data_IF_970127824583
#
_entry.id   IF_970127824583
#
_cell.length_a   1.000
_cell.length_b   1.000
_cell.length_c   1.000
_cell.angle_alpha   90.00
_cell.angle_beta   90.00
_cell.angle_gamma   90.00
#
_symmetry.space_group_name_H-M   'P 1'
#
loop_
_entity.id
_entity.type
_entity.pdbx_description
1 polymer ?
#
# COMPACT_ATOMS: atom_id res chain seq x y z
N UNK A 1 46.31 46.92 -4.66
CA UNK A 1 45.90 45.54 -5.11
C UNK A 1 45.70 44.40 -3.83
N UNK A 2 44.38 44.37 -3.85
CA UNK A 2 43.72 43.60 -4.31
C UNK A 2 42.03 44.05 -3.33
N UNK A 3 41.10 43.99 -4.28
CA UNK A 3 39.97 44.37 -4.51
C UNK A 3 38.54 44.60 -3.37
N UNK A 4 38.41 44.86 -2.17
CA UNK A 4 37.11 44.57 -1.31
C UNK A 4 35.84 44.41 -2.30
N UNK A 5 35.19 43.20 -2.35
CA UNK A 5 34.15 43.48 -3.28
C UNK A 5 32.76 43.75 -2.17
N UNK A 6 31.91 45.14 -2.37
CA UNK A 6 30.86 45.45 -1.50
C UNK A 6 29.52 44.24 -1.91
N UNK A 7 29.33 43.77 -1.31
CA UNK A 7 28.25 42.37 -1.72
C UNK A 7 26.99 43.52 -1.66
N UNK A 8 26.11 44.39 -2.30
CA UNK A 8 25.05 44.88 -2.28
C UNK A 8 23.83 44.32 -2.12
N UNK A 9 23.00 44.07 -1.05
CA UNK A 9 22.16 43.43 -0.73
C UNK A 9 20.71 44.16 -1.21
N UNK A 10 20.16 43.69 -2.58
CA UNK A 10 19.27 44.15 -3.03
C UNK A 10 17.69 43.51 -2.31
N UNK A 11 17.12 44.65 -1.80
CA UNK A 11 15.64 44.07 -0.98
C UNK A 11 14.81 44.56 -2.01
N UNK A 12 14.03 43.22 -2.61
CA UNK A 12 12.88 43.82 -3.00
C UNK A 12 12.01 43.56 -1.87
N UNK A 13 11.48 44.83 -1.81
CA UNK A 13 9.47 45.18 -0.90
C UNK A 13 8.61 44.90 -2.49
N UNK A 14 8.53 43.67 -2.21
CA UNK A 14 7.06 43.42 -3.00
C UNK A 14 5.64 43.84 -1.81
N UNK A 15 5.42 44.42 -2.19
CA UNK A 15 3.99 44.91 -1.64
C UNK A 15 2.48 44.19 -1.87
N UNK A 16 2.52 42.96 -1.38
CA UNK A 16 1.51 42.25 -1.55
C UNK A 16 0.17 42.58 -1.28
N UNK A 17 -0.67 43.44 -1.64
CA UNK A 17 -1.95 43.97 -1.45
C UNK A 17 -2.49 42.57 -1.07
N UNK A 18 -3.02 42.40 0.26
CA UNK A 18 -3.65 40.86 1.00
C UNK A 18 -5.07 41.48 0.78
N UNK A 19 -5.63 40.57 -0.47
CA UNK A 19 -7.19 41.12 -0.32
C UNK A 19 -7.49 39.63 0.61
N UNK A 20 -8.20 39.81 1.66
CA UNK A 20 -8.96 39.46 2.45
C UNK A 20 -10.38 38.11 1.12
N UNK A 21 -10.12 36.96 1.54
CA UNK A 21 -11.14 36.07 1.16
C UNK A 21 -11.57 35.33 2.70
N UNK A 22 -12.62 35.76 2.62
CA UNK A 22 -13.62 35.44 3.82
C UNK A 22 -13.59 33.55 3.56
N UNK A 23 -12.54 33.08 4.37
CA UNK A 23 -12.77 31.25 4.24
C UNK A 23 -13.37 31.30 5.26
N UNK A 24 -14.62 30.61 5.10
CA UNK A 24 -15.48 29.92 6.38
C UNK A 24 -14.63 29.18 7.61
N UNK A 25 -14.22 29.50 8.65
CA UNK A 25 -13.30 29.02 9.92
C UNK A 25 -12.96 27.62 9.68
N UNK A 26 -11.98 27.07 9.27
CA UNK A 26 -11.32 25.40 10.06
C UNK A 26 -12.07 24.77 11.07
N UNK A 27 -12.72 24.14 10.54
CA UNK A 27 -13.13 23.25 12.07
C UNK A 27 -12.11 23.13 13.02
N UNK A 28 -11.21 23.21 13.55
CA UNK A 28 -10.17 22.97 14.84
C UNK A 28 -10.09 21.70 15.58
N UNK A 29 -9.80 20.64 15.46
CA UNK A 29 -10.47 19.46 16.34
C UNK A 29 -10.06 18.37 16.08
N UNK A 30 -10.02 17.45 16.60
CA UNK A 30 -9.45 16.13 16.50
C UNK A 30 -10.84 14.93 15.91
N UNK A 31 -10.08 14.17 15.22
CA UNK A 31 -11.05 12.82 14.37
C UNK A 31 -10.52 11.72 15.25
N UNK A 32 -11.51 10.88 15.82
CA UNK A 32 -10.55 9.55 16.04
C UNK A 32 -11.75 8.36 15.02
N UNK A 33 -10.74 7.77 14.86
CA UNK A 33 -11.21 6.69 13.42
C UNK A 33 -10.71 5.46 13.77
N UNK A 34 -11.54 4.21 13.47
CA UNK A 34 -10.72 2.86 12.87
C UNK A 34 -11.76 2.02 12.52
N UNK A 35 -10.57 0.61 11.91
CA UNK A 35 -11.42 -0.38 11.75
C UNK A 35 -10.65 -1.80 12.36
N UNK A 36 -11.45 -2.76 11.99
CA UNK A 36 -11.04 -3.82 12.41
C UNK A 36 -11.12 -5.30 11.25
N UNK A 37 -10.30 -5.99 10.76
CA UNK A 37 -10.70 -6.72 9.85
C UNK A 37 -9.86 -8.07 10.05
N UNK A 38 -10.59 -9.24 10.49
CA UNK A 38 -10.36 -10.90 10.64
C UNK A 38 -10.82 -11.87 9.76
N UNK A 39 -10.56 -12.77 9.76
CA UNK A 39 -10.68 -14.46 8.97
C UNK A 39 -11.39 -15.35 10.14
N UNK A 40 -12.47 -16.51 9.82
CA UNK A 40 -12.37 -17.25 9.97
C UNK A 40 -11.80 -17.96 8.74
N UNK A 41 -11.12 -18.97 8.84
CA UNK A 41 -10.42 -20.34 7.37
C UNK A 41 -10.39 -21.23 7.58
N UNK A 42 -10.51 -21.75 6.68
CA UNK A 42 -10.51 -23.44 6.58
C UNK A 42 -9.52 -23.90 5.56
N UNK A 43 -8.33 -24.69 5.87
CA UNK A 43 -7.44 -24.58 4.72
C UNK A 43 -7.87 -26.52 4.08
N UNK A 44 -8.74 -26.58 3.01
CA UNK A 44 -8.60 -27.87 2.03
C UNK A 44 -7.72 -28.47 1.28
N UNK A 45 -7.09 -27.54 0.77
CA UNK A 45 -5.94 -28.71 0.04
C UNK A 45 -4.71 -27.57 0.25
N UNK A 46 -3.54 -28.54 0.06
CA UNK A 46 -1.68 -28.08 0.09
C UNK A 46 -1.08 -28.98 0.63
N UNK A 47 0.24 -28.80 0.29
CA UNK A 47 1.19 -30.11 0.81
C UNK A 47 1.31 -29.68 2.39
N UNK A 48 1.40 -28.59 3.27
CA UNK A 48 2.05 -28.14 3.96
C UNK A 48 3.06 -28.24 4.05
N UNK A 49 3.84 -27.91 3.16
CA UNK A 49 5.71 -27.85 3.26
C UNK A 49 6.18 -26.74 4.14
N UNK A 50 5.57 -25.55 4.69
CA UNK A 50 6.49 -24.76 5.19
C UNK A 50 7.00 -23.83 4.02
N UNK A 51 6.74 -23.21 3.00
CA UNK A 51 6.58 -22.70 1.99
C UNK A 51 6.31 -20.77 2.21
N UNK A 52 6.59 -19.75 1.70
CA UNK A 52 6.70 -18.44 2.16
C UNK A 52 5.30 -18.52 2.13
N UNK A 53 4.02 -18.99 1.61
CA UNK A 53 2.64 -18.42 0.96
C UNK A 53 2.06 -18.51 2.65
N UNK A 54 1.27 -17.70 2.85
CA UNK A 54 0.30 -17.31 3.88
C UNK A 54 -0.13 -18.40 4.81
N UNK A 55 -0.70 -19.64 3.88
CA UNK A 55 -1.50 -20.71 4.75
C UNK A 55 -0.31 -21.83 4.27
N UNK A 56 0.83 -22.27 3.47
CA UNK A 56 1.77 -23.01 3.38
C UNK A 56 2.02 -23.95 4.44
N UNK A 57 2.37 -23.38 5.55
CA UNK A 57 2.37 -23.83 6.83
C UNK A 57 1.45 -24.70 7.53
N UNK A 58 0.60 -24.60 7.07
CA UNK A 58 -0.39 -25.37 8.14
C UNK A 58 -0.56 -26.88 7.65
N UNK A 59 -1.41 -27.46 8.32
CA UNK A 59 -1.80 -28.49 7.29
C UNK A 59 -2.99 -28.75 6.61
N UNK A 60 -3.33 -29.72 6.03
CA UNK A 60 -4.97 -29.86 5.53
C UNK A 60 -5.66 -29.99 6.50
N UNK A 61 -6.87 -29.57 6.41
CA UNK A 61 -8.16 -29.49 7.36
C UNK A 61 -7.86 -28.43 8.50
N UNK A 62 -6.66 -27.69 8.71
CA UNK A 62 -6.34 -26.96 9.36
C UNK A 62 -7.40 -25.63 9.56
N UNK A 63 -8.19 -25.06 10.52
CA UNK A 63 -9.08 -24.04 10.70
C UNK A 63 -8.79 -23.17 12.10
N UNK A 64 -8.89 -21.61 11.76
CA UNK A 64 -8.62 -21.09 12.98
C UNK A 64 -9.35 -19.61 12.46
N UNK A 65 -10.10 -18.78 13.65
CA UNK A 65 -10.25 -17.63 13.54
C UNK A 65 -8.87 -16.47 13.78
N UNK A 66 -8.82 -15.74 13.34
CA UNK A 66 -7.67 -14.64 13.67
C UNK A 66 -8.16 -13.21 13.23
N UNK A 67 -7.41 -12.23 13.88
CA UNK A 67 -7.61 -10.64 13.14
C UNK A 67 -6.58 -10.18 12.33
N UNK A 68 -6.85 -10.04 11.64
CA UNK A 68 -5.47 -9.38 10.84
C UNK A 68 -5.04 -8.10 10.71
N UNK A 69 -5.83 -7.54 11.43
CA UNK A 69 -5.50 -5.86 11.31
C UNK A 69 -6.83 -5.04 12.41
N UNK A 70 -6.39 -4.66 13.37
CA UNK A 70 -6.80 -3.70 14.15
C UNK A 70 -6.50 -2.49 13.94
N UNK A 71 -7.12 -1.01 13.93
CA UNK A 71 -6.43 -0.06 13.39
C UNK A 71 -7.36 1.27 15.03
N UNK A 72 -6.68 2.12 15.60
CA UNK A 72 -6.96 3.35 16.38
C UNK A 72 -6.31 4.73 15.92
N UNK A 73 -6.79 5.25 14.72
CA UNK A 73 -6.49 6.47 14.41
C UNK A 73 -6.97 8.04 14.73
N UNK A 74 -5.94 8.60 14.93
CA UNK A 74 -6.39 9.96 15.65
C UNK A 74 -6.06 11.23 14.79
N UNK A 75 -6.51 11.57 13.88
CA UNK A 75 -5.94 13.01 12.89
C UNK A 75 -6.58 14.23 13.75
N UNK A 76 -5.67 15.00 13.32
CA UNK A 76 -5.73 16.49 14.35
C UNK A 76 -5.45 17.44 13.43
N UNK A 77 -6.48 18.37 13.18
CA UNK A 77 -6.31 19.84 12.91
C UNK A 77 -5.80 21.25 13.40
N UNK A 78 -4.70 21.80 13.56
CA UNK A 78 -3.88 22.71 14.60
C UNK A 78 -4.67 23.86 14.08
N UNK A 79 -4.89 24.22 12.48
CA UNK A 79 -5.47 25.25 11.37
C UNK A 79 -5.32 24.90 10.27
N UNK A 80 -5.66 25.61 9.22
CA UNK A 80 -5.32 25.78 7.57
C UNK A 80 -4.46 24.88 7.27
N UNK A 81 -2.80 25.29 7.97
CA UNK A 81 -2.02 24.76 6.87
C UNK A 81 -1.21 23.98 7.51
N UNK A 82 -2.08 23.67 9.08
CA UNK A 82 -1.12 22.22 9.44
C UNK A 82 -2.26 21.50 10.11
N UNK A 83 -2.16 19.86 10.08
CA UNK A 83 -2.27 18.88 10.29
C UNK A 83 -1.69 17.56 10.85
N UNK A 84 -2.10 17.18 11.62
CA UNK A 84 -1.16 15.72 12.11
C UNK A 84 -2.13 14.45 12.12
N UNK A 85 -1.51 13.29 11.69
CA UNK A 85 -2.24 11.91 12.26
C UNK A 85 -1.33 10.99 13.81
N UNK A 86 -1.99 10.71 13.95
CA UNK A 86 -1.04 9.62 14.75
C UNK A 86 -2.17 8.37 14.83
N UNK A 87 -1.53 7.05 14.52
CA UNK A 87 -1.78 5.69 13.76
C UNK A 87 -1.76 4.45 14.59
N UNK A 88 -2.40 3.65 15.24
CA UNK A 88 -1.71 2.45 15.55
C UNK A 88 -2.09 1.10 15.03
N UNK A 89 -1.56 0.82 15.13
CA UNK A 89 -1.67 -0.96 14.54
C UNK A 89 -1.68 -2.17 15.37
N UNK A 90 -2.59 -2.71 15.49
CA UNK A 90 -2.50 -4.55 16.12
C UNK A 90 -2.50 -5.35 14.71
N UNK A 91 -1.61 -6.56 14.25
CA UNK A 91 -1.99 -7.10 13.40
C UNK A 91 -1.50 -8.55 13.91
N UNK A 92 -1.56 -9.66 12.75
CA UNK A 92 -1.38 -11.35 12.89
C UNK A 92 0.08 -11.76 13.50
N UNK A 93 0.95 -10.25 13.27
CA UNK A 93 1.98 -10.53 13.35
C UNK A 93 2.90 -10.10 14.53
N UNK A 94 2.18 -9.02 14.86
CA UNK A 94 2.79 -8.58 16.12
C UNK A 94 2.18 -8.96 17.43
N UNK A 95 2.75 -10.05 18.25
CA UNK A 95 2.99 -10.53 19.48
C UNK A 95 3.36 -9.54 20.80
N UNK A 96 2.88 -9.69 21.68
CA UNK A 96 3.78 -9.01 22.67
C UNK A 96 2.83 -10.40 23.69
N UNK A 97 4.27 -11.01 24.34
CA UNK A 97 3.63 -12.02 25.22
C UNK A 97 2.57 -12.87 24.65
N UNK A 98 3.03 -13.26 23.75
CA UNK A 98 1.80 -14.34 22.84
C UNK A 98 0.21 -13.50 23.26
N UNK A 99 -0.04 -12.02 22.96
CA UNK A 99 -1.34 -12.10 22.87
C UNK A 99 -0.68 -10.75 21.59
N UNK A 100 -2.27 -10.80 21.19
CA UNK A 100 -1.95 -9.38 19.86
C UNK A 100 -1.51 -7.69 20.60
N UNK A 101 -0.35 -7.59 19.98
CA UNK A 101 0.81 -5.97 20.21
C UNK A 101 -0.14 -4.95 19.09
N UNK A 102 0.65 -3.98 19.78
CA UNK A 102 -0.05 -3.00 19.05
C UNK A 102 1.35 -2.03 18.84
N UNK A 103 1.50 -1.58 17.65
CA UNK A 103 2.64 -0.18 17.04
C UNK A 103 2.30 0.91 16.47
N UNK A 104 3.03 1.95 16.62
CA UNK A 104 2.98 3.21 15.88
C UNK A 104 2.99 2.99 14.40
N UNK A 105 1.67 3.17 13.49
CA UNK A 105 2.36 2.91 12.00
C UNK A 105 2.53 4.38 11.31
N UNK A 106 1.62 5.17 12.33
CA UNK A 106 2.34 6.67 11.68
C UNK A 106 2.16 7.64 12.85
N UNK A 107 3.17 8.33 12.51
CA UNK A 107 3.08 9.50 13.72
C UNK A 107 3.66 10.87 12.59
N UNK A 108 3.22 11.84 12.20
CA UNK A 108 3.79 12.56 11.41
C UNK A 108 3.44 14.21 11.49
N UNK A 109 3.49 15.21 11.25
CA UNK A 109 2.69 16.46 11.14
C UNK A 109 2.78 16.75 9.10
N UNK A 110 1.90 17.41 8.66
CA UNK A 110 1.80 17.37 7.80
C UNK A 110 1.29 19.22 7.81
N UNK A 111 2.11 19.76 6.50
CA UNK A 111 2.15 21.36 6.49
C UNK A 111 1.65 21.61 5.04
N UNK A 112 0.47 22.19 4.40
CA UNK A 112 -0.30 22.67 3.70
C UNK A 112 1.13 24.25 3.19
N UNK A 113 2.32 23.86 2.51
CA UNK A 113 3.33 24.87 2.66
C UNK A 113 2.37 25.78 1.31
N UNK A 114 1.97 25.04 0.41
CA UNK A 114 1.54 25.97 -1.09
C UNK A 114 -0.10 25.47 -1.11
N UNK A 115 -1.46 26.12 -2.15
CA UNK A 115 -2.29 25.92 -2.45
C UNK A 115 -2.65 24.40 -2.78
N UNK A 116 -1.83 23.71 -3.27
CA UNK A 116 -1.87 22.40 -4.14
C UNK A 116 -0.58 21.53 -3.65
N UNK A 117 0.35 21.83 -2.72
CA UNK A 117 1.82 21.18 -2.42
C UNK A 117 1.63 21.24 -0.71
N UNK A 118 1.79 19.85 -0.46
CA UNK A 118 2.15 19.71 0.94
C UNK A 118 2.94 18.76 1.29
N UNK A 119 4.02 19.41 2.39
CA UNK A 119 4.95 18.48 2.87
C UNK A 119 4.83 17.73 4.18
N UNK A 120 5.27 16.77 4.34
CA UNK A 120 4.92 15.96 5.99
C UNK A 120 6.34 15.08 6.16
N UNK A 121 6.43 15.31 7.70
CA UNK A 121 7.62 15.11 8.33
C UNK A 121 6.95 13.89 9.59
N UNK A 122 8.15 13.06 10.05
CA UNK A 122 7.79 12.05 10.52
C UNK A 122 8.19 10.50 10.34
N UNK A 123 7.21 9.68 10.93
CA UNK A 123 6.33 8.28 10.76
C UNK A 123 5.56 8.72 9.47
N UNK A 124 6.13 8.84 8.26
CA UNK A 124 4.52 9.04 7.37
C UNK A 124 4.41 8.12 6.57
N UNK A 125 3.18 7.59 6.02
CA UNK A 125 2.89 6.62 4.83
C UNK A 125 3.23 6.76 3.73
N UNK A 126 4.36 5.86 2.88
CA UNK A 126 5.11 5.74 1.82
C UNK A 126 4.47 6.11 0.41
N UNK A 127 4.93 6.77 -0.27
CA UNK A 127 3.44 6.28 -1.56
C UNK A 127 4.08 5.30 -1.94
N UNK A 128 4.57 3.89 -1.61
CA UNK A 128 4.34 2.38 -2.19
C UNK A 128 2.93 2.44 -1.88
N UNK A 129 2.39 2.50 -0.69
CA UNK A 129 0.95 1.80 -0.33
C UNK A 129 0.01 3.21 -0.56
N UNK A 130 0.05 4.08 0.91
CA UNK A 130 -1.33 4.88 1.38
C UNK A 130 -1.39 5.90 0.51
N UNK A 131 -0.53 5.84 -0.33
CA UNK A 131 -1.16 7.18 -1.52
C UNK A 131 -0.96 6.70 -2.84
N UNK A 132 -1.09 5.54 -2.89
CA UNK A 132 -0.95 4.58 -4.39
C UNK A 132 -2.53 4.60 -4.98
N UNK A 133 -2.61 4.90 -5.92
CA UNK A 133 -3.89 4.57 -6.76
C UNK A 133 -4.67 2.95 -6.56
N UNK A 134 -3.89 2.38 -6.98
CA UNK A 134 -4.15 0.97 -6.90
C UNK A 134 -4.77 0.46 -5.48
N UNK A 135 -4.27 0.57 -4.66
CA UNK A 135 -4.64 0.22 -3.28
C UNK A 135 -6.51 0.66 -2.70
N UNK A 136 -6.42 1.55 -3.07
CA UNK A 136 -7.63 2.87 -3.01
C UNK A 136 -8.74 2.20 -3.90
N UNK A 137 -8.30 2.00 -5.31
CA UNK A 137 -9.08 1.84 -6.29
C UNK A 137 -9.74 -0.25 -6.09
N UNK A 138 -8.76 -0.93 -5.61
CA UNK A 138 -8.86 -2.00 -5.33
C UNK A 138 -10.03 -2.65 -4.02
N UNK A 139 -9.88 -1.57 -3.43
CA UNK A 139 -11.22 -1.46 -2.60
C UNK A 139 -11.72 -2.75 -1.17
N UNK A 140 -10.75 -3.60 -1.65
CA UNK A 140 -10.63 -5.11 -0.56
C UNK A 140 -9.81 -5.73 -0.28
N UNK A 141 -8.98 -4.47 0.90
CA UNK A 141 -7.50 -4.79 1.10
C UNK A 141 -7.99 -5.65 2.76
N UNK A 142 -9.26 -4.96 2.76
CA UNK A 142 -9.95 -6.32 4.22
C UNK A 142 -9.88 -7.94 3.38
N UNK A 143 -9.83 -8.01 2.25
CA UNK A 143 -9.95 -9.20 1.73
C UNK A 143 -8.61 -9.65 1.25
N UNK A 144 -7.33 -8.93 0.61
CA UNK A 144 -6.51 -9.26 0.33
C UNK A 144 -5.28 -8.12 0.23
N UNK A 145 -4.36 -8.25 0.22
CA UNK A 145 -3.45 -7.03 -0.11
C UNK A 145 -2.86 -7.27 -1.56
N UNK A 146 -2.61 -5.84 -1.54
CA UNK A 146 -1.82 -5.88 -3.46
C UNK A 146 -1.02 -7.05 -3.58
N UNK A 147 -0.54 -7.10 -4.86
CA UNK A 147 0.16 -8.15 -5.22
C UNK A 147 1.70 -7.53 -4.70
N UNK A 148 2.29 -7.12 -4.30
CA UNK A 148 3.33 -6.52 -4.27
C UNK A 148 3.87 -6.37 -2.88
N UNK A 149 2.27 -5.92 -1.95
CA UNK A 149 2.12 -5.73 -0.46
C UNK A 149 2.49 -7.49 0.07
N UNK A 150 1.74 -8.08 -0.54
CA UNK A 150 1.33 -9.38 -0.19
C UNK A 150 3.02 -10.19 -0.28
N UNK A 151 3.69 -9.83 -1.37
CA UNK A 151 4.63 -10.46 -1.31
C UNK A 151 6.11 -9.34 -0.36
N UNK A 152 5.99 -8.47 0.06
CA UNK A 152 6.01 -7.76 1.14
C UNK A 152 7.33 -6.46 0.50
N UNK A 153 7.44 -6.49 -0.78
CA UNK A 153 8.22 -5.89 -1.76
C UNK A 153 8.62 -4.49 -1.14
N UNK A 154 7.73 -4.15 0.26
CA UNK A 154 8.36 -2.74 0.03
C UNK A 154 7.41 -2.24 1.41
N UNK A 155 7.71 -1.12 2.52
CA UNK A 155 7.38 -0.76 3.75
C UNK A 155 5.97 0.34 3.99
N UNK A 156 4.98 0.47 4.13
CA UNK A 156 3.57 0.81 4.39
C UNK A 156 4.07 2.63 5.28
N UNK A 157 4.88 2.80 5.99
CA UNK A 157 5.13 4.37 6.20
C UNK A 157 7.11 3.95 7.14
N UNK A 158 7.73 4.92 6.60
CA UNK A 158 9.12 5.16 6.55
C UNK A 158 9.02 6.42 7.64
N UNK A 159 10.28 6.53 8.61
CA UNK A 159 10.66 7.77 8.85
C UNK A 159 11.27 8.66 8.04
N UNK A 160 10.83 9.92 7.40
CA UNK A 160 11.21 10.67 6.73
C UNK A 160 10.23 11.91 6.59
N UNK A 161 10.61 12.74 4.96
CA UNK A 161 10.09 13.62 4.70
C UNK A 161 9.61 13.61 3.55
N UNK A 162 8.02 13.79 3.37
CA UNK A 162 7.78 13.76 1.76
C UNK A 162 6.99 15.21 1.24
N UNK A 163 6.94 15.12 0.53
CA UNK A 163 6.23 15.95 -0.20
C UNK A 163 4.79 15.74 -1.84
N UNK A 164 3.98 15.67 -1.43
CA UNK A 164 2.40 15.80 -2.31
C UNK A 164 1.71 16.69 -2.77
N UNK A 165 1.23 16.65 -4.29
CA UNK A 165 1.10 17.93 -4.33
C UNK A 165 0.26 17.72 -6.15
N UNK A 166 -0.87 18.71 -6.32
CA UNK A 166 -1.41 18.24 -7.81
C UNK A 166 -0.27 19.29 -8.87
N UNK A 167 -0.90 18.92 -10.03
CA UNK A 167 -0.53 19.69 -10.72
C UNK A 167 -1.40 20.68 -12.04
N UNK A 168 -2.83 20.58 -11.21
CA UNK A 168 -4.30 21.11 -11.59
C UNK A 168 -4.94 21.18 -10.70
N UNK A 169 -5.42 22.11 -10.46
CA UNK A 169 -6.46 22.86 -9.43
C UNK A 169 -7.86 21.86 -9.48
N UNK A 170 -8.43 21.19 -10.75
CA UNK A 170 -9.15 19.68 -10.67
C UNK A 170 -8.57 18.53 -9.94
N UNK A 171 -7.22 18.18 -9.60
CA UNK A 171 -6.69 16.97 -9.22
C UNK A 171 -6.68 16.21 -9.65
N UNK A 172 -6.37 15.80 -11.34
CA UNK A 172 -6.86 15.36 -12.13
C UNK A 172 -4.92 14.67 -12.32
N UNK A 173 -4.52 15.33 -12.08
CA UNK A 173 -3.03 14.87 -12.32
C UNK A 173 -2.17 15.54 -11.00
N UNK A 174 -0.83 14.44 -10.11
CA UNK A 174 -0.45 14.97 -9.28
C UNK A 174 0.77 13.81 -9.02
N UNK A 175 1.58 14.38 -7.83
CA UNK A 175 2.76 13.27 -7.49
C UNK A 175 3.16 13.06 -6.34
N UNK A 176 3.64 12.40 -5.58
CA UNK A 176 4.43 12.27 -4.19
C UNK A 176 6.02 11.71 -4.40
N UNK A 177 6.49 12.42 -3.33
CA UNK A 177 7.96 12.34 -3.64
C UNK A 177 7.95 12.10 -2.13
N UNK A 178 8.91 11.26 -1.60
CA UNK A 178 9.57 11.35 -0.18
C UNK A 178 11.18 10.65 -0.06
N UNK A 179 11.91 11.25 0.66
CA UNK A 179 13.14 10.25 1.35
C UNK A 179 12.87 9.61 2.47
N UNK A 180 12.68 8.60 2.80
CA UNK A 180 12.75 7.89 4.24
C UNK A 180 13.74 7.09 4.21
N UNK A 181 14.04 6.41 5.74
CA UNK A 181 15.19 5.44 6.21
C UNK A 181 14.84 4.60 5.39
N UNK A 182 13.93 3.79 4.70
CA UNK A 182 13.74 2.95 4.23
C UNK A 182 14.10 1.43 5.25
N UNK A 183 13.33 1.92 7.03
CA UNK A 183 13.50 1.06 7.54
C UNK A 183 11.86 1.08 8.23
N UNK A 184 10.86 1.16 7.57
CA UNK A 184 9.30 1.34 7.92
C UNK A 184 9.46 1.66 9.40
N UNK A 185 8.44 1.37 10.12
CA UNK A 185 8.70 2.08 12.03
C UNK A 185 9.44 1.50 12.90
N UNK A 186 11.09 1.10 12.03
CA UNK A 186 12.00 1.27 13.02
C UNK A 186 13.18 2.12 13.00
N UNK A 187 13.79 1.76 14.01
CA UNK A 187 15.07 2.71 13.76
C UNK A 187 15.69 2.68 13.09
N UNK A 188 16.47 3.77 12.35
CA UNK A 188 17.14 3.58 11.62
C UNK A 188 18.61 3.06 12.10
N UNK A 189 19.52 2.16 11.40
CA UNK A 189 20.48 1.65 11.65
C UNK A 189 21.61 1.60 10.63
N UNK A 190 21.68 2.53 9.71
CA UNK A 190 22.70 2.64 8.46
C UNK A 190 22.02 4.16 7.93
N UNK A 191 23.43 4.44 7.34
CA UNK A 191 23.52 5.52 6.64
C UNK A 191 22.81 6.31 5.50
N UNK A 192 21.88 5.13 4.73
CA UNK A 192 21.75 5.01 3.71
C UNK A 192 20.27 5.36 3.47
N UNK A 193 19.56 5.76 2.80
CA UNK A 193 18.30 6.35 3.12
C UNK A 193 17.30 6.03 1.36
N UNK A 194 16.08 5.79 1.17
CA UNK A 194 15.38 5.48 0.17
C UNK A 194 14.46 6.63 -0.47
N UNK A 195 14.36 6.81 -2.05
CA UNK A 195 13.81 7.81 -2.37
C UNK A 195 12.55 6.87 -3.05
N UNK A 196 11.83 7.83 -3.03
CA UNK A 196 10.64 7.01 -3.33
C UNK A 196 9.54 8.63 -4.24
N UNK A 197 8.91 7.80 -5.02
CA UNK A 197 8.65 8.60 -6.08
C UNK A 197 7.02 7.88 -7.47
N UNK A 198 6.12 8.65 -7.06
CA UNK A 198 5.01 8.20 -7.72
C UNK A 198 4.38 9.57 -8.78
N UNK A 199 3.95 9.15 -9.87
CA UNK A 199 2.67 10.10 -10.45
C UNK A 199 1.80 9.52 -10.94
N UNK A 200 0.42 10.44 -10.81
CA UNK A 200 -0.82 10.03 -11.06
C UNK A 200 -1.55 10.56 -12.26
N UNK A 201 -2.43 10.15 -12.71
CA UNK A 201 -3.26 10.38 -13.56
C UNK A 201 -5.14 10.22 -13.90
N UNK A 202 -5.83 11.33 -13.88
CA UNK A 202 -7.20 10.89 -13.83
C UNK A 202 -7.53 11.27 -15.35
N UNK A 203 -7.09 10.86 -16.42
CA UNK A 203 -7.31 11.86 -18.08
C UNK A 203 -8.99 11.81 -18.20
N UNK A 204 -9.25 10.77 -18.10
CA UNK A 204 -10.77 10.47 -18.64
C UNK A 204 -11.83 10.16 -17.28
N UNK A 205 -12.98 10.59 -17.10
CA UNK A 205 -13.93 9.84 -16.05
C UNK A 205 -13.62 8.70 -16.35
N UNK A 206 -13.35 8.16 -14.81
CA UNK A 206 -13.36 6.70 -14.94
C UNK A 206 -12.10 6.31 -14.76
N UNK A 207 -11.14 6.71 -15.72
CA UNK A 207 -10.29 6.23 -16.12
C UNK A 207 -8.92 6.83 -14.93
N UNK A 208 -8.13 6.02 -13.83
CA UNK A 208 -6.99 6.19 -13.44
C UNK A 208 -5.72 5.58 -13.68
N UNK A 209 -5.13 6.12 -13.85
CA UNK A 209 -3.38 5.40 -14.15
C UNK A 209 -2.19 6.25 -12.80
N UNK A 210 -1.10 5.35 -12.68
CA UNK A 210 -0.11 5.71 -11.66
C UNK A 210 1.18 4.92 -12.08
N UNK A 211 2.06 5.71 -12.49
CA UNK A 211 4.01 5.20 -12.31
C UNK A 211 4.49 5.34 -11.36
N UNK A 212 4.86 4.30 -10.46
CA UNK A 212 5.59 4.20 -9.29
C UNK A 212 6.95 4.12 -9.59
N UNK A 213 8.29 4.14 -8.23
CA UNK A 213 9.54 3.46 -8.31
C UNK A 213 10.14 3.96 -7.61
N UNK A 214 10.75 3.06 -6.27
CA UNK A 214 11.86 3.57 -5.31
C UNK A 214 12.90 3.24 -5.53
N UNK A 215 14.08 3.76 -5.23
CA UNK A 215 15.23 3.42 -4.91
C UNK A 215 15.78 3.38 -4.23
N UNK A 216 16.82 2.10 -2.95
CA UNK A 216 17.19 1.82 -1.90
C UNK A 216 18.61 1.40 -1.98
N UNK A 217 19.37 2.71 -1.88
CA UNK A 217 20.64 1.99 -2.07
C UNK A 217 21.05 1.00 -0.40
N UNK A 218 22.21 0.49 -0.54
CA UNK A 218 22.92 -0.28 0.19
C UNK A 218 24.68 -0.49 0.53
N UNK A 219 25.44 -1.69 1.42
CA UNK A 219 26.45 -1.42 1.25
C UNK A 219 26.68 -2.52 0.25
N UNK A 220 27.96 -2.48 -0.55
CA UNK A 220 28.43 -3.27 -1.77
C UNK A 220 28.21 -3.04 -2.55
N UNK A 221 27.85 -1.95 -3.06
CA UNK A 221 27.04 -1.58 -4.33
C UNK A 221 25.45 -2.49 -4.86
N UNK A 222 24.92 -2.78 -3.51
CA UNK A 222 23.80 -3.55 -3.39
C UNK A 222 22.56 -2.60 -4.12
N UNK A 223 21.44 -2.03 -4.40
CA UNK A 223 20.49 -1.81 -4.08
C UNK A 223 18.80 -2.94 -4.46
N UNK A 224 18.09 -2.14 -3.86
CA UNK A 224 16.74 -2.40 -4.45
C UNK A 224 15.94 -1.16 -5.26
N UNK A 225 15.37 -1.45 -6.42
CA UNK A 225 14.78 -0.68 -7.39
C UNK A 225 13.47 -0.77 -7.53
N UNK A 226 12.32 -0.60 -7.29
CA UNK A 226 11.05 -0.72 -8.28
C UNK A 226 10.63 0.42 -9.01
N UNK A 227 9.77 -0.68 -9.63
CA UNK A 227 9.17 0.20 -10.38
C UNK A 227 7.46 -0.61 -10.32
N UNK A 228 6.36 -0.10 -10.77
CA UNK A 228 4.87 -0.34 -10.81
C UNK A 228 4.30 0.71 -11.60
N UNK A 229 3.59 0.01 -12.68
CA UNK A 229 2.43 0.67 -13.41
C UNK A 229 1.15 -0.13 -12.99
N UNK A 230 -0.11 0.86 -12.92
CA UNK A 230 -1.26 0.32 -12.58
C UNK A 230 -2.10 1.40 -13.06
N UNK A 231 -3.56 0.75 -13.61
CA UNK A 231 -4.19 1.42 -14.62
C UNK A 231 -5.80 0.41 -13.73
N UNK A 232 -6.82 1.78 -13.78
CA UNK A 232 -8.05 0.84 -13.29
C UNK A 232 -9.08 2.07 -13.52
N UNK A 233 -9.96 1.19 -14.22
CA UNK A 233 -11.60 1.58 -14.92
C UNK A 233 -12.47 1.83 -14.48
N UNK A 234 -13.30 2.53 -13.65
CA UNK A 234 -14.88 2.55 -13.40
C UNK A 234 -15.70 2.79 -14.24
N UNK A 235 -17.18 1.56 -14.52
CA UNK A 235 -17.56 1.64 -15.08
C UNK A 235 -18.59 1.04 -14.67
N UNK A 236 -19.77 2.10 -14.98
CA UNK A 236 -21.30 1.79 -13.76
C UNK A 236 -21.10 1.63 -12.44
N UNK A 237 -21.46 0.02 -12.59
CA UNK A 237 -21.12 -0.57 -10.85
C UNK A 237 -20.01 -1.95 -10.66
N UNK A 238 -19.20 -1.65 -11.25
CA UNK A 238 -17.85 -1.84 -11.89
C UNK A 238 -16.66 -1.24 -11.47
N UNK A 239 -15.67 -1.87 -10.94
CA UNK A 239 -14.14 -1.29 -11.10
C UNK A 239 -13.20 -2.33 -11.67
N UNK A 240 -12.21 -1.64 -12.14
CA UNK A 240 -11.30 -2.94 -12.93
C UNK A 240 -10.06 -2.24 -12.46
N UNK A 241 -9.33 -3.41 -12.40
CA UNK A 241 -7.48 -2.62 -12.56
C UNK A 241 -6.80 -3.70 -12.87
N UNK A 242 -5.55 -3.14 -13.26
CA UNK A 242 -4.50 -4.43 -13.58
C UNK A 242 -3.48 -3.31 -13.23
N UNK A 243 -2.48 -3.98 -12.69
CA UNK A 243 -0.77 -3.86 -11.90
C UNK A 243 -0.20 -4.60 -12.46
N UNK A 244 1.45 -3.80 -12.77
CA UNK A 244 2.66 -4.54 -12.96
C UNK A 244 3.39 -4.39 -12.34
N UNK A 245 4.53 -5.09 -11.75
CA UNK A 245 5.68 -4.13 -11.25
C UNK A 245 6.91 -5.35 -11.50
N UNK A 246 8.05 -4.65 -11.44
CA UNK A 246 9.56 -5.43 -11.26
C UNK A 246 10.08 -4.88 -10.01
N UNK A 247 10.83 -5.24 -9.66
CA UNK A 247 11.71 -4.82 -7.95
C UNK A 247 13.19 -5.99 -8.91
N UNK A 248 14.45 -4.86 -8.75
CA UNK A 248 15.45 -5.51 -8.88
C UNK A 248 16.27 -5.52 -7.67
N UNK A 249 16.66 -6.69 -7.22
CA UNK A 249 18.09 -6.57 -5.87
C UNK A 249 19.58 -6.75 -6.50
N UNK A 250 20.44 -5.63 -6.85
CA UNK A 250 21.18 -5.62 -7.39
C UNK A 250 22.08 -6.57 -6.17
N UNK A 251 23.25 -7.26 -7.24
CA UNK A 251 24.23 -8.04 -5.84
C UNK A 251 23.27 -8.63 -4.66
N UNK A 252 22.55 -9.53 -5.16
CA UNK A 252 21.58 -10.57 -3.77
C UNK A 252 22.31 -11.43 -3.53
N UNK A 253 22.26 -11.16 -2.11
CA UNK A 253 23.18 -12.50 -1.29
C UNK A 253 24.54 -12.57 -1.36
N UNK A 254 24.85 -11.34 -1.88
CA UNK A 254 26.76 -10.58 -1.90
C UNK A 254 26.80 -11.43 -2.98
N UNK A 255 26.48 -11.79 -4.22
CA UNK A 255 27.15 -12.59 -5.30
C UNK A 255 26.96 -11.46 -6.51
N UNK A 256 27.94 -11.52 -7.49
CA UNK A 256 27.06 -10.61 -8.52
C UNK A 256 25.94 -10.50 -9.43
N UNK A 257 25.00 -11.29 -9.45
CA UNK A 257 23.37 -11.64 -9.80
C UNK A 257 22.59 -11.08 -9.22
N UNK A 258 21.96 -10.34 -10.41
CA UNK A 258 20.58 -9.73 -9.66
C UNK A 258 19.57 -10.77 -9.34
N UNK A 259 18.56 -10.66 -8.21
CA UNK A 259 17.33 -10.93 -8.58
C UNK A 259 16.34 -10.29 -8.53
N UNK A 260 15.28 -10.64 -9.42
CA UNK A 260 14.39 -9.73 -10.38
C UNK A 260 12.68 -10.61 -9.70
N UNK A 261 12.35 -9.82 -8.76
CA UNK A 261 10.52 -10.42 -8.42
C UNK A 261 9.97 -9.56 -9.99
N UNK A 262 8.71 -10.28 -10.23
CA UNK A 262 8.05 -9.33 -11.23
C UNK A 262 6.65 -9.97 -11.16
N UNK A 263 5.96 -9.22 -11.45
CA UNK A 263 4.07 -9.57 -11.08
C UNK A 263 3.30 -9.08 -11.95
N UNK A 264 2.28 -9.41 -12.04
CA UNK A 264 1.19 -8.94 -12.76
C UNK A 264 -0.36 -9.35 -11.57
N UNK A 265 -1.09 -8.39 -11.82
CA UNK A 265 -2.01 -8.71 -11.00
C UNK A 265 -3.51 -7.63 -11.52
N UNK A 266 -4.51 -8.20 -11.93
CA UNK A 266 -6.03 -8.12 -12.51
C UNK A 266 -6.98 -7.89 -11.27
N UNK A 267 -7.86 -7.31 -11.56
CA UNK A 267 -8.89 -7.49 -10.69
C UNK A 267 -10.08 -7.19 -11.09
N UNK A 268 -11.47 -7.13 -10.76
CA UNK A 268 -12.67 -6.88 -10.54
C UNK A 268 -13.48 -6.57 -9.21
N UNK A 269 -14.39 -5.32 -8.90
CA UNK A 269 -15.53 -5.89 -7.90
C UNK A 269 -16.80 -4.48 -8.30
N UNK A 270 -17.91 -5.42 -8.21
CA UNK A 270 -18.84 -4.48 -8.27
C UNK A 270 -20.07 -4.84 -7.45
N UNK A 271 -21.11 -3.99 -7.59
CA UNK A 271 -22.42 -4.03 -6.39
C UNK A 271 -23.31 -5.38 -7.96
N UNK A 272 -23.59 -5.90 -7.35
CA UNK A 272 -24.47 -7.15 -7.33
C UNK A 272 -26.20 -6.56 -6.92
N UNK A 273 -26.07 -6.01 -5.91
CA UNK A 273 -27.56 -5.54 -5.32
C UNK A 273 -27.10 -4.64 -4.02
N UNK A 274 -27.99 -3.67 -4.36
CA UNK A 274 -28.44 -2.64 -3.80
C UNK A 274 -29.80 -2.34 -2.82
N UNK A 275 -29.83 -1.32 -2.31
CA UNK A 275 -31.29 -0.88 -1.77
C UNK A 275 -31.23 0.49 -1.54
N UNK A 276 -32.01 1.74 -2.03
CA UNK A 276 -31.99 2.81 -1.64
C UNK A 276 -30.28 2.99 -1.99
N UNK A 277 -29.79 3.43 -3.20
CA UNK A 277 -28.78 3.86 -3.67
C UNK A 277 -27.61 3.01 -2.96
N UNK A 278 -27.74 2.15 -1.67
CA UNK A 278 -26.53 1.33 -0.84
C UNK A 278 -26.49 0.44 -1.16
N UNK A 279 -25.42 -0.09 -1.46
CA UNK A 279 -24.46 -1.53 -1.58
C UNK A 279 -24.73 -2.27 -0.67
N UNK A 280 -25.70 -3.32 -1.32
CA UNK A 280 -25.79 -4.79 0.00
C UNK A 280 -25.44 -6.19 -0.53
N UNK A 281 -24.89 -6.29 -1.31
CA UNK A 281 -23.75 -7.39 -1.97
C UNK A 281 -23.27 -6.93 -2.76
N UNK A 282 -21.81 -6.78 -2.61
CA UNK A 282 -21.08 -7.25 -3.93
C UNK A 282 -20.28 -8.36 -4.17
N UNK A 283 -19.59 -8.34 -5.44
CA UNK A 283 -18.81 -9.50 -6.13
C UNK A 283 -17.57 -8.79 -6.07
N UNK A 284 -16.35 -9.66 -5.77
CA UNK A 284 -15.11 -9.24 -6.23
C UNK A 284 -14.36 -10.74 -6.92
N UNK A 285 -13.46 -10.61 -7.72
CA UNK A 285 -12.63 -11.78 -8.36
C UNK A 285 -11.18 -10.53 -8.66
N UNK A 286 -10.00 -11.40 -8.28
CA UNK A 286 -8.37 -11.23 -8.60
C UNK A 286 -7.88 -12.50 -8.64
N UNK A 287 -6.89 -11.93 -9.95
CA UNK A 287 -6.22 -13.08 -10.39
C UNK A 287 -4.41 -12.23 -10.11
N UNK A 288 -3.68 -12.96 -9.50
CA UNK A 288 -1.93 -12.55 -9.86
C UNK A 288 -1.22 -13.80 -10.07
N UNK A 289 0.14 -12.97 -10.93
CA UNK A 289 1.18 -14.06 -11.56
C UNK A 289 2.14 -13.35 -10.97
N UNK A 290 3.00 -13.83 -10.17
CA UNK A 290 4.36 -13.68 -9.81
C UNK A 290 5.00 -14.72 -9.92
N UNK A 291 6.54 -14.28 -10.44
CA UNK A 291 7.63 -15.02 -10.15
C UNK A 291 8.86 -14.11 -9.44
N UNK A 292 9.38 -14.93 -8.04
CA UNK A 292 10.17 -14.46 -7.42
C UNK A 292 11.42 -13.98 -7.55
N UNK A 293 11.86 -14.49 -9.12
CA UNK A 293 12.57 -14.11 -9.54
C UNK A 293 13.08 -14.63 -11.38
N UNK A 294 12.63 -13.45 -12.28
CA UNK A 294 12.35 -13.87 -13.58
C UNK A 294 13.87 -14.00 -14.26
N UNK A 295 14.99 -13.59 -13.80
CA UNK A 295 16.12 -13.72 -14.38
C UNK A 295 17.01 -15.40 -13.92
N UNK A 296 16.21 -16.00 -13.10
CA UNK A 296 16.05 -17.16 -12.72
C UNK A 296 15.65 -18.50 -12.96
N UNK A 297 15.32 -19.33 -14.29
CA UNK A 297 14.63 -20.48 -14.24
C UNK A 297 15.22 -21.47 -13.98
N UNK A 298 16.14 -21.95 -13.85
CA UNK A 298 16.80 -22.70 -13.08
C UNK A 298 15.91 -23.21 -11.85
N UNK A 299 15.74 -22.15 -11.04
CA UNK A 299 15.28 -22.77 -9.33
C UNK A 299 14.01 -21.93 -9.14
N UNK A 300 13.09 -22.96 -8.31
CA UNK A 300 11.89 -22.34 -7.47
C UNK A 300 10.82 -22.40 -8.77
N UNK A 301 9.67 -21.30 -8.08
CA UNK A 301 7.79 -21.94 -8.67
C UNK A 301 7.79 -20.70 -9.32
N UNK A 302 6.89 -20.52 -10.11
CA UNK A 302 6.30 -18.93 -10.69
C UNK A 302 4.96 -19.26 -9.88
N UNK A 303 4.28 -18.38 -9.03
CA UNK A 303 3.12 -18.30 -7.87
C UNK A 303 1.86 -17.68 -8.82
N UNK A 304 0.65 -18.55 -8.71
CA UNK A 304 -0.37 -17.91 -9.69
C UNK A 304 -1.57 -17.89 -8.66
N UNK A 305 -1.99 -16.69 -8.13
CA UNK A 305 -2.99 -16.58 -6.80
C UNK A 305 -4.08 -16.26 -7.15
N UNK A 306 -5.08 -16.37 -7.13
CA UNK A 306 -6.90 -16.44 -7.22
C UNK A 306 -7.22 -15.77 -5.85
N UNK A 307 -8.64 -14.97 -6.06
CA UNK A 307 -9.09 -14.78 -5.07
C UNK A 307 -10.65 -14.49 -5.33
N UNK A 308 -11.45 -15.08 -5.20
CA UNK A 308 -12.97 -14.67 -5.38
C UNK A 308 -14.06 -14.93 -4.36
N UNK A 309 -14.95 -13.39 -4.15
CA UNK A 309 -15.74 -13.99 -3.36
C UNK A 309 -16.98 -12.94 -3.65
N UNK A 310 -18.03 -12.78 -2.09
CA UNK A 310 -18.59 -11.56 -2.21
C UNK A 310 -18.77 -11.51 -1.17
N UNK A 311 -19.57 -9.53 -1.06
CA UNK A 311 -19.26 -8.94 0.10
C UNK A 311 -20.85 -8.41 0.41
N UNK A 312 -21.28 -8.88 1.95
CA UNK A 312 -22.14 -8.75 2.46
C UNK A 312 -22.50 -7.69 3.46
N UNK A 313 -22.80 -6.85 3.22
CA UNK A 313 -22.86 -5.30 4.46
C UNK A 313 -24.64 -5.27 4.75
N UNK A 314 -24.91 -5.86 5.73
CA UNK A 314 -25.89 -5.65 6.23
C UNK A 314 -26.02 -4.50 6.69
N UNK A 315 -25.32 -3.42 6.96
CA UNK A 315 -25.05 -2.12 7.06
C UNK A 315 -23.55 -1.49 6.86
N UNK A 316 -24.01 -0.52 6.41
CA UNK A 316 -22.62 -0.02 4.92
C UNK A 316 -21.30 0.12 6.13
N UNK A 317 -21.10 0.48 7.39
CA UNK A 317 -19.63 -0.16 7.71
C UNK A 317 -20.10 -1.85 8.59
N UNK A 318 -20.42 -2.64 8.19
CA UNK A 318 -19.99 -3.51 8.68
C UNK A 318 -19.98 -5.09 7.21
N UNK A 319 -19.16 -5.88 7.23
CA UNK A 319 -19.08 -6.52 6.07
C UNK A 319 -19.19 -8.70 6.30
N UNK A 320 -19.47 -8.77 5.78
CA UNK A 320 -18.92 -10.50 5.77
C UNK A 320 -19.38 -10.84 4.34
N UNK A 321 -17.50 -11.41 4.32
CA UNK A 321 -16.99 -11.81 3.08
C UNK A 321 -16.65 -13.14 3.07
N UNK A 322 -17.46 -13.79 2.49
CA UNK A 322 -17.13 -15.14 2.11
C UNK A 322 -16.23 -15.48 1.08
N UNK A 323 -15.46 -15.97 0.65
CA UNK A 323 -14.25 -15.98 -0.34
C UNK A 323 -13.17 -17.33 -0.43
N UNK A 324 -12.79 -17.98 -1.61
CA UNK A 324 -12.07 -18.29 -1.65
C UNK A 324 -10.46 -17.87 -1.96
N UNK A 325 -9.22 -18.72 -1.24
CA UNK A 325 -8.14 -18.32 -1.63
C UNK A 325 -7.54 -19.29 -2.16
N UNK A 326 -7.17 -19.36 -3.29
CA UNK A 326 -5.91 -20.21 -3.88
C UNK A 326 -4.92 -19.53 -4.19
N UNK A 327 -3.38 -20.26 -3.97
CA UNK A 327 -2.47 -20.27 -4.66
C UNK A 327 -2.03 -21.60 -4.91
N UNK A 328 -1.08 -21.37 -6.42
CA UNK A 328 -0.82 -22.53 -6.87
C UNK A 328 0.70 -22.34 -7.44
N UNK A 329 1.27 -23.25 -7.70
CA UNK A 329 2.69 -23.11 -8.00
C UNK A 329 2.89 -23.73 -9.19
N UNK A 330 3.89 -22.78 -10.41
CA UNK A 330 4.33 -23.74 -11.63
C UNK A 330 5.51 -23.77 -11.58
N UNK A 331 6.42 -25.24 -11.88
CA UNK A 331 7.96 -25.63 -11.23
C UNK A 331 8.40 -24.70 -12.49
N UNK A 332 9.88 -24.14 -12.51
CA UNK A 332 10.78 -23.59 -13.36
C UNK A 332 11.24 -24.14 -14.33
N UNK A 333 11.68 -25.80 -13.73
CA UNK A 333 12.42 -26.54 -14.01
C UNK A 333 12.10 -28.18 -13.86
N UNK A 334 12.04 -28.89 -14.93
CA UNK A 334 11.47 -30.32 -14.74
C UNK A 334 11.66 -31.42 -13.63
N UNK A 335 13.40 -31.07 -12.70
CA UNK A 335 13.85 -31.53 -11.56
C UNK A 335 13.32 -31.07 -10.32
N UNK A 336 12.29 -29.67 -10.51
CA UNK A 336 11.69 -29.18 -8.93
C UNK A 336 10.54 -29.91 -9.04
N UNK A 337 10.25 -30.06 -7.29
CA UNK A 337 9.25 -30.92 -6.29
C UNK A 337 7.98 -30.52 -7.22
N UNK A 338 6.92 -31.27 -7.40
CA UNK A 338 5.60 -31.31 -7.49
C UNK A 338 4.79 -30.70 -6.43
N UNK A 339 4.11 -29.33 -6.72
CA UNK A 339 3.64 -28.61 -5.56
C UNK A 339 2.01 -28.52 -5.88
N UNK A 340 1.43 -29.46 -4.54
CA UNK A 340 -0.13 -29.21 -4.80
C UNK A 340 -0.74 -27.47 -4.45
N UNK A 341 -1.43 -26.78 -4.69
CA UNK A 341 -2.11 -25.68 -4.78
C UNK A 341 -2.36 -25.77 -2.88
N UNK A 342 -2.43 -24.48 -2.62
CA UNK A 342 -2.99 -23.93 -1.45
C UNK A 342 -4.19 -23.69 -1.82
N UNK A 343 -5.51 -24.53 -1.20
CA UNK A 343 -6.91 -23.45 -1.16
C UNK A 343 -7.54 -23.90 0.20
N UNK A 344 -7.97 -22.54 0.30
CA UNK A 344 -8.30 -22.01 1.62
C UNK A 344 -9.83 -21.16 1.07
N UNK A 345 -10.30 -22.05 1.99
CA UNK A 345 -12.14 -20.83 2.42
C UNK A 345 -11.79 -20.05 3.73
N UNK A 346 -12.71 -18.82 3.14
CA UNK A 346 -12.44 -17.91 4.40
C UNK A 346 -13.92 -17.27 4.32
N UNK A 347 -14.10 -16.66 5.74
CA UNK A 347 -15.33 -16.15 6.27
C UNK A 347 -14.26 -14.90 6.40
N UNK A 348 -13.85 -13.87 5.62
CA UNK A 348 -13.67 -12.62 6.46
C UNK A 348 -14.93 -11.53 6.79
N UNK A 349 -14.62 -11.20 8.17
CA UNK A 349 -15.31 -10.09 8.71
C UNK A 349 -14.75 -8.58 8.94
N UNK A 350 -15.56 -7.53 8.81
CA UNK A 350 -14.79 -6.02 8.50
C UNK A 350 -15.88 -5.29 9.15
N UNK A 351 -15.16 -4.31 9.97
CA UNK A 351 -15.94 -3.36 10.40
C UNK A 351 -15.25 -2.06 10.96
N UNK A 352 -15.88 -0.79 10.17
CA UNK A 352 -15.37 0.42 10.20
C UNK A 352 -15.89 1.22 11.43
N UNK A 353 -15.40 2.25 11.98
CA UNK A 353 -15.62 3.67 12.80
C UNK A 353 -15.17 4.36 12.78
N UNK A 354 -16.45 5.86 12.72
CA UNK A 354 -15.67 7.03 12.03
C UNK A 354 -16.38 8.46 12.54
#
# INVERSE_FOLDING_TARGET
>A
MKKYYIFAILLFIFSVTLYSQNKTPVEKGGKLWGYVFGDYYFKASGDSTGGSSQYAGYPNSYQAFEIRRAYLGYDYTFNEKFSSQFLLEGNDKILTSTRLGVFIKTAFVEWKAFEQVSFAVGLVPTPTWSWALNEKAWNYRSVEKTIIDMRGLGNASDLGVSARGKFDKAGNYGFGLMIGNGNGQKPEFNKFKKYYGTLFAKPVKGLQVELYGDYEPNYDEKNKTTIRGFAGYTFDKFNFGVEVFQQTHKNAGGTDIDAVPFGVSGWVWGNLLGRENKPILNVFARYDMFDPNSKNDSTGYKENFISIGLDYMPIENVHFMPNVWVNSYAAKNSTATERKADVVGRMTFFFVFR
#
